data_IF_722192820771
#
_entry.id   IF_722192820771
#
_cell.length_a   1.000
_cell.length_b   1.000
_cell.length_c   1.000
_cell.angle_alpha   90.00
_cell.angle_beta   90.00
_cell.angle_gamma   90.00
#
_symmetry.space_group_name_H-M   'P 1'
#
loop_
_entity.id
_entity.type
_entity.pdbx_description
1 polymer ?
#
# COMPACT_ATOMS: atom_id res chain seq x y z
N UNK A 1 30.36 -40.16 -26.46
CA UNK A 1 29.01 -39.32 -27.17
C UNK A 1 28.48 -38.30 -25.88
N UNK A 2 28.53 -36.97 -25.91
CA UNK A 2 28.51 -36.40 -24.81
C UNK A 2 26.26 -35.72 -24.61
N UNK A 3 26.04 -36.44 -23.82
CA UNK A 3 24.60 -36.09 -23.63
C UNK A 3 24.61 -34.99 -22.70
N UNK A 4 24.22 -33.58 -22.93
CA UNK A 4 24.14 -32.51 -22.24
C UNK A 4 23.05 -32.53 -21.87
N UNK A 5 22.02 -32.87 -20.80
CA UNK A 5 20.89 -32.85 -20.72
C UNK A 5 20.72 -31.25 -19.45
N UNK A 6 20.38 -30.38 -19.62
CA UNK A 6 20.00 -29.30 -19.59
C UNK A 6 18.54 -28.48 -20.06
N UNK A 7 17.68 -28.82 -18.96
CA UNK A 7 16.44 -27.78 -18.97
C UNK A 7 15.45 -27.97 -17.51
N UNK A 8 15.23 -27.70 -16.73
CA UNK A 8 14.45 -27.62 -16.30
C UNK A 8 14.20 -26.24 -14.71
N UNK A 9 13.82 -25.50 -15.09
CA UNK A 9 14.11 -24.45 -13.75
C UNK A 9 13.58 -23.14 -14.09
N UNK A 10 12.40 -22.51 -15.06
CA UNK A 10 12.08 -21.50 -15.69
C UNK A 10 10.57 -21.36 -15.41
N UNK A 11 10.25 -22.16 -14.54
CA UNK A 11 8.22 -22.38 -14.27
C UNK A 11 8.18 -21.28 -13.05
N UNK A 12 8.75 -21.29 -12.38
CA UNK A 12 8.29 -20.44 -10.87
C UNK A 12 8.25 -19.03 -10.79
N UNK A 13 8.94 -18.32 -11.97
CA UNK A 13 9.28 -16.91 -11.61
C UNK A 13 7.80 -16.12 -12.09
N UNK A 14 7.23 -16.74 -13.05
CA UNK A 14 6.67 -15.90 -13.83
C UNK A 14 5.52 -16.08 -13.12
N UNK A 15 4.33 -16.81 -11.93
CA UNK A 15 3.80 -17.06 -11.15
C UNK A 15 3.59 -15.74 -9.61
N UNK A 16 4.93 -15.76 -9.56
CA UNK A 16 4.49 -14.69 -8.40
C UNK A 16 5.06 -13.64 -8.83
N UNK A 17 5.42 -13.25 -9.63
CA UNK A 17 5.48 -11.42 -9.89
C UNK A 17 4.25 -10.94 -10.39
N UNK A 18 3.23 -12.19 -10.97
CA UNK A 18 1.91 -11.76 -11.24
C UNK A 18 1.10 -11.04 -9.95
N UNK A 19 1.32 -12.18 -8.39
CA UNK A 19 0.49 -11.96 -7.50
C UNK A 19 0.90 -10.83 -6.87
N UNK A 20 2.32 -9.83 -7.19
CA UNK A 20 2.53 -8.82 -6.42
C UNK A 20 2.00 -7.54 -7.07
N UNK A 21 1.96 -7.36 -8.22
CA UNK A 21 1.15 -6.07 -9.01
C UNK A 21 0.13 -7.08 -8.94
N UNK A 22 -0.97 -7.53 -8.43
CA UNK A 22 -2.21 -7.22 -8.30
C UNK A 22 -2.57 -7.02 -6.70
N UNK A 23 -1.58 -7.69 -5.97
CA UNK A 23 -1.83 -7.19 -4.56
C UNK A 23 -1.38 -5.46 -4.40
N UNK A 24 -0.15 -5.11 -5.30
CA UNK A 24 -0.03 -3.66 -5.47
C UNK A 24 -1.43 -2.74 -5.80
N UNK A 25 -2.14 -3.07 -7.03
CA UNK A 25 -3.05 -3.04 -7.53
C UNK A 25 -4.35 -2.89 -6.54
N UNK A 26 -4.76 -4.00 -5.81
CA UNK A 26 -5.73 -3.57 -5.08
C UNK A 26 -5.47 -2.61 -3.06
N UNK A 27 -3.82 -2.86 -2.88
CA UNK A 27 -3.84 -1.58 -2.46
C UNK A 27 -3.46 -0.53 -2.77
N UNK A 28 -3.28 0.29 -4.02
CA UNK A 28 -3.20 1.69 -4.23
C UNK A 28 -5.07 2.06 -4.59
N UNK A 29 -5.82 1.09 -5.10
CA UNK A 29 -7.30 1.13 -5.00
C UNK A 29 -8.12 1.39 -3.61
N UNK A 30 -7.50 0.48 -2.81
CA UNK A 30 -7.70 0.81 -1.27
C UNK A 30 -7.18 2.08 -0.48
N UNK A 31 -6.00 2.62 -1.07
CA UNK A 31 -5.57 3.58 -0.59
C UNK A 31 -6.36 5.36 -1.05
N UNK A 32 -6.82 4.82 -2.28
CA UNK A 32 -7.63 5.97 -3.01
C UNK A 32 -8.77 5.81 -2.47
N UNK A 33 -9.39 4.87 -1.92
CA UNK A 33 -10.83 4.73 -1.59
C UNK A 33 -11.23 5.32 -0.12
N UNK A 34 -9.84 5.56 1.07
CA UNK A 34 -9.46 6.06 2.11
C UNK A 34 -9.56 7.32 1.27
N UNK A 35 -8.44 7.91 0.48
CA UNK A 35 -8.49 9.30 0.55
C UNK A 35 -9.48 9.97 0.09
N UNK A 36 -10.57 9.00 -0.50
CA UNK A 36 -11.61 9.73 -0.81
C UNK A 36 -12.72 10.22 0.02
N UNK A 37 -12.83 9.34 1.17
CA UNK A 37 -13.60 9.32 1.92
C UNK A 37 -13.55 11.10 3.39
N UNK A 38 -14.55 11.06 3.16
CA UNK A 38 -14.48 12.81 4.05
C UNK A 38 -14.30 12.55 5.77
N UNK A 39 -14.13 11.02 6.22
CA UNK A 39 -13.16 11.04 7.44
C UNK A 39 -11.74 11.21 7.30
N UNK A 40 -11.43 10.64 6.25
CA UNK A 40 -9.76 11.31 5.84
C UNK A 40 -9.30 12.68 5.54
N UNK A 41 -10.37 13.12 4.72
CA UNK A 41 -10.20 14.17 4.12
C UNK A 41 -9.90 15.44 5.54
N UNK A 42 -11.40 15.14 6.13
CA UNK A 42 -10.92 16.10 7.45
C UNK A 42 -9.84 15.71 8.42
N UNK A 43 -9.66 14.39 8.28
CA UNK A 43 -8.21 13.87 9.41
C UNK A 43 -7.13 14.56 8.30
N UNK A 44 -6.94 15.00 7.59
CA UNK A 44 -5.76 15.47 7.08
C UNK A 44 -5.77 17.15 6.81
N UNK A 45 -6.64 17.68 6.97
CA UNK A 45 -6.80 18.77 7.11
C UNK A 45 -6.52 19.26 8.85
N UNK A 46 -7.15 18.66 9.87
CA UNK A 46 -6.74 19.25 11.39
C UNK A 46 -5.15 18.23 10.83
N UNK A 47 -4.64 17.57 11.11
CA UNK A 47 -3.60 17.02 10.31
C UNK A 47 -2.30 18.47 9.59
N UNK A 48 -2.26 18.64 8.74
CA UNK A 48 -1.68 20.09 8.01
C UNK A 48 -1.87 21.11 8.40
N UNK A 49 -2.99 21.79 9.13
CA UNK A 49 -2.72 22.93 10.60
C UNK A 49 -2.27 23.03 11.27
N UNK A 50 -2.05 21.68 11.96
CA UNK A 50 -1.39 21.46 13.15
C UNK A 50 0.33 20.67 12.95
N UNK A 51 0.79 20.48 11.44
CA UNK A 51 1.98 20.57 11.57
C UNK A 51 2.30 20.36 10.18
N UNK A 52 2.80 22.02 9.78
CA UNK A 52 3.84 22.99 8.79
C UNK A 52 4.80 21.93 7.74
N UNK A 53 4.97 20.88 8.65
CA UNK A 53 6.10 19.87 7.78
C UNK A 53 5.79 18.59 7.36
N UNK A 54 4.18 18.42 7.38
CA UNK A 54 3.45 17.00 7.04
C UNK A 54 3.11 17.62 5.38
N UNK A 55 3.62 18.59 4.87
CA UNK A 55 2.81 18.94 3.35
C UNK A 55 3.81 17.76 2.14
N UNK A 56 4.67 16.98 2.44
CA UNK A 56 5.28 16.33 1.73
C UNK A 56 5.15 14.97 2.25
N UNK A 57 4.12 14.13 3.29
CA UNK A 57 4.00 13.03 3.17
C UNK A 57 3.23 11.96 2.20
N UNK A 58 3.93 10.77 1.77
CA UNK A 58 3.06 10.06 0.98
C UNK A 58 1.87 9.79 1.02
N UNK A 59 0.89 9.97 0.30
CA UNK A 59 -0.58 9.39 0.21
C UNK A 59 -0.27 7.80 1.29
N UNK A 60 0.33 6.52 0.91
CA UNK A 60 1.14 5.61 1.68
C UNK A 60 0.60 5.23 3.33
N UNK A 61 1.78 7.37 3.81
CA UNK A 61 2.37 6.88 4.86
C UNK A 61 1.02 7.97 5.49
N UNK A 62 0.32 8.73 4.80
CA UNK A 62 -0.64 9.51 5.39
C UNK A 62 -2.02 8.42 5.68
N UNK A 63 -2.36 7.54 4.79
CA UNK A 63 -3.41 6.71 4.77
C UNK A 63 -2.63 5.42 6.53
N UNK A 64 -1.35 5.06 6.42
CA UNK A 64 -0.94 4.01 6.99
C UNK A 64 -1.51 4.99 8.75
N UNK A 65 -1.10 6.08 8.95
CA UNK A 65 -1.31 7.00 9.95
C UNK A 65 -2.66 6.97 10.40
N UNK A 66 -3.40 7.08 9.38
CA UNK A 66 -5.39 7.20 9.71
C UNK A 66 -5.59 5.88 10.22
N UNK A 67 -5.55 4.83 9.44
CA UNK A 67 -5.72 3.78 9.75
C UNK A 67 -5.13 3.14 11.28
N UNK A 68 -3.88 3.64 11.91
CA UNK A 68 -3.54 3.23 12.82
C UNK A 68 -4.51 3.96 13.81
N UNK A 69 -4.12 5.34 13.82
CA UNK A 69 -5.53 6.47 14.70
C UNK A 69 -6.95 5.76 14.91
N UNK A 70 -7.27 5.71 13.74
CA UNK A 70 -8.68 4.65 13.84
C UNK A 70 -9.05 3.58 14.87
N UNK A 71 -7.84 3.00 14.63
CA UNK A 71 -7.47 1.47 15.18
C UNK A 71 -7.66 1.33 16.76
N UNK A 72 -6.97 2.91 16.85
CA UNK A 72 -6.57 2.78 18.35
C UNK A 72 -8.02 3.67 18.95
N UNK A 73 -8.25 4.38 18.21
CA UNK A 73 -9.28 4.49 18.83
C UNK A 73 -10.86 3.66 18.95
N UNK A 74 -10.94 2.83 18.41
CA UNK A 74 -11.82 1.54 18.40
C UNK A 74 -11.01 0.69 19.51
N UNK A 75 -10.28 0.62 19.96
CA UNK A 75 -9.63 -0.32 20.73
C UNK A 75 -9.40 0.01 22.32
N UNK A 76 -10.41 1.07 22.72
CA UNK A 76 -10.81 1.51 24.15
C UNK A 76 -12.48 1.34 24.36
#
# INVERSE_FOLDING_TARGET
MSNFNATSGKNNSAKAIKKNEAESRIWDSLKQAIALTSGFQRWQLERNVNNNQQQNIPLDRQVSLYLRETLETLAY
#
